data_IF_795001489476
#
_entry.id   IF_795001489476
#
_cell.length_a   1.000
_cell.length_b   1.000
_cell.length_c   1.000
_cell.angle_alpha   90.00
_cell.angle_beta   90.00
_cell.angle_gamma   90.00
#
_symmetry.space_group_name_H-M   'P 1'
#
loop_
_entity.id
_entity.type
_entity.pdbx_description
1 polymer ?
#
# COMPACT_ATOMS: atom_id res chain seq x y z
N UNK A 1 -13.99 -15.65 -6.25
CA UNK A 1 -12.22 -15.93 -5.36
C UNK A 1 -11.57 -15.61 -6.04
N UNK A 2 -10.19 -14.66 -6.06
CA UNK A 2 -8.67 -14.55 -7.03
C UNK A 2 -8.16 -14.47 -6.48
N UNK A 3 -6.60 -14.27 -6.81
CA UNK A 3 -5.28 -14.19 -6.38
C UNK A 3 -4.89 -12.82 -7.00
N UNK A 4 -4.23 -12.33 -5.25
CA UNK A 4 -4.11 -11.05 -5.41
C UNK A 4 -2.57 -10.49 -5.10
N UNK A 5 -1.85 -9.56 -5.40
CA UNK A 5 -0.73 -9.18 -5.01
C UNK A 5 -0.53 -7.60 -4.74
N UNK A 6 -0.06 -7.61 -3.52
CA UNK A 6 0.29 -6.27 -3.38
C UNK A 6 1.85 -6.13 -3.35
N UNK A 7 2.27 -4.76 -3.37
CA UNK A 7 3.28 -4.37 -3.72
C UNK A 7 3.55 -3.30 -2.34
N UNK A 8 5.01 -3.45 -2.11
CA UNK A 8 5.65 -2.03 -1.02
C UNK A 8 6.29 -1.73 -1.37
N UNK A 9 6.21 -0.44 -2.07
CA UNK A 9 7.50 0.31 -2.46
C UNK A 9 8.18 1.36 -1.02
N UNK A 10 9.51 1.31 -1.71
CA UNK A 10 10.26 2.47 -1.01
C UNK A 10 9.79 3.96 -1.23
N UNK A 11 9.37 4.32 -0.07
CA UNK A 11 9.17 5.95 -0.04
C UNK A 11 10.16 6.66 -1.15
N UNK A 12 11.03 6.86 -0.97
CA UNK A 12 11.96 7.62 -1.41
C UNK A 12 12.05 7.21 -3.04
N UNK A 13 12.58 6.23 -3.60
CA UNK A 13 13.26 5.95 -4.61
C UNK A 13 11.81 4.49 -5.22
N UNK A 14 11.23 4.17 -4.94
CA UNK A 14 9.88 3.77 -5.34
C UNK A 14 9.98 2.62 -5.91
N UNK A 15 11.11 1.90 -5.79
CA UNK A 15 11.58 0.53 -5.99
C UNK A 15 10.37 -0.11 -5.37
N UNK A 16 9.93 -1.43 -5.97
CA UNK A 16 9.77 -2.29 -4.69
C UNK A 16 10.33 -3.12 -4.07
N UNK A 17 9.92 -2.73 -2.62
CA UNK A 17 10.72 -3.34 -1.67
C UNK A 17 10.45 -5.02 -1.15
N UNK A 18 9.40 -5.14 -1.31
CA UNK A 18 8.41 -6.48 -0.81
C UNK A 18 6.92 -6.22 -1.47
N UNK A 19 6.48 -7.70 -1.56
CA UNK A 19 5.68 -8.09 -2.09
C UNK A 19 4.41 -9.16 -1.22
N UNK A 20 3.70 -9.32 -1.38
CA UNK A 20 2.65 -10.51 -0.63
C UNK A 20 1.67 -10.69 -1.68
N UNK A 21 1.64 -12.09 -1.87
CA UNK A 21 0.37 -12.94 -2.67
C UNK A 21 -0.09 -13.15 -1.46
N UNK A 22 -1.96 -13.39 -1.88
CA UNK A 22 -2.97 -13.49 -1.19
C UNK A 22 -4.46 -14.00 -1.93
N UNK A 23 -5.33 -14.05 -1.32
CA UNK A 23 -6.45 -14.77 -1.96
C UNK A 23 -7.59 -14.08 -1.16
N UNK A 24 -8.86 -13.19 -1.85
CA UNK A 24 -9.57 -12.94 -1.09
C UNK A 24 -10.94 -13.17 -2.34
N UNK A 25 -11.76 -13.15 -1.57
CA UNK A 25 -13.23 -13.35 -2.33
C UNK A 25 -14.09 -12.50 -3.33
N UNK A 26 -13.24 -11.36 -3.17
CA UNK A 26 -13.71 -9.98 -4.39
C UNK A 26 -12.81 -9.28 -4.27
N UNK A 27 -12.97 -8.21 -4.93
CA UNK A 27 -11.83 -7.12 -5.12
C UNK A 27 -11.76 -6.53 -3.72
N UNK A 28 -13.23 -6.00 -3.64
CA UNK A 28 -13.36 -5.06 -2.18
C UNK A 28 -12.84 -6.19 -0.86
N UNK A 29 -13.12 -7.18 -0.46
CA UNK A 29 -12.34 -8.34 0.20
C UNK A 29 -10.78 -8.23 0.26
N UNK A 30 -10.43 -8.08 -1.20
CA UNK A 30 -8.79 -7.86 -0.93
C UNK A 30 -8.51 -6.24 -1.14
N UNK A 31 -9.00 -5.11 -1.02
CA UNK A 31 -8.36 -3.95 -0.60
C UNK A 31 -8.64 -3.77 1.04
N UNK A 32 -9.90 -4.24 1.62
CA UNK A 32 -9.99 -4.37 2.88
C UNK A 32 -9.22 -5.00 3.32
N UNK A 33 -8.18 -6.01 2.99
CA UNK A 33 -7.02 -7.02 3.66
C UNK A 33 -6.23 -6.59 3.60
N UNK A 34 -5.74 -5.51 2.49
CA UNK A 34 -4.53 -4.96 2.11
C UNK A 34 -4.43 -3.79 3.22
N UNK A 35 -5.58 -2.89 3.09
CA UNK A 35 -5.40 -1.71 4.36
C UNK A 35 -4.89 -2.48 5.52
N UNK A 36 -5.48 -3.13 5.65
CA UNK A 36 -5.11 -3.45 6.98
C UNK A 36 -3.65 -4.15 7.33
N UNK A 37 -2.83 -4.24 5.94
CA UNK A 37 -1.07 -4.38 6.47
C UNK A 37 -0.80 -2.95 6.10
N UNK A 38 -1.15 -1.82 5.64
CA UNK A 38 -0.57 -0.55 5.74
C UNK A 38 0.52 -0.43 6.78
N UNK A 39 1.70 -0.05 5.96
CA UNK A 39 2.91 0.38 7.33
C UNK A 39 3.49 1.89 6.64
N UNK A 40 2.69 2.58 6.09
CA UNK A 40 3.05 4.08 5.49
C UNK A 40 3.59 4.09 4.44
N UNK A 41 4.00 3.07 4.07
CA UNK A 41 4.89 2.87 2.64
C UNK A 41 3.78 3.39 1.53
N UNK A 42 4.19 3.24 0.43
CA UNK A 42 3.48 3.58 -0.85
C UNK A 42 3.32 2.07 -1.06
N UNK A 43 2.15 1.75 -1.48
CA UNK A 43 1.41 0.63 -1.83
C UNK A 43 0.46 0.14 -3.10
N UNK A 44 0.92 -0.66 -3.90
CA UNK A 44 -0.09 -1.15 -4.98
C UNK A 44 -0.77 -2.57 -4.66
N UNK A 45 -2.69 -2.55 -5.32
CA UNK A 45 -2.88 -3.81 -5.36
C UNK A 45 -3.22 -4.38 -6.70
N UNK A 46 -2.89 -5.18 -6.83
CA UNK A 46 -2.89 -6.00 -8.10
C UNK A 46 -3.93 -7.19 -8.28
N UNK A 47 -5.16 -7.00 -9.33
CA UNK A 47 -5.61 -8.51 -9.63
C UNK A 47 -5.07 -8.83 -10.98
N UNK A 48 -3.78 -9.69 -10.90
CA UNK A 48 -3.09 -10.53 -12.36
C UNK A 48 -3.01 -9.04 -13.03
N UNK A 49 -2.95 -8.87 -13.78
CA UNK A 49 -2.42 -7.32 -14.50
C UNK A 49 -3.35 -6.45 -14.85
N UNK A 50 -4.10 -6.22 -13.64
CA UNK A 50 -5.01 -5.41 -13.22
C UNK A 50 -4.96 -4.69 -12.23
N UNK A 51 -4.64 -2.92 -11.94
CA UNK A 51 -4.25 -2.43 -11.07
C UNK A 51 -5.39 -2.00 -10.27
N UNK A 52 -6.34 -2.51 -8.92
CA UNK A 52 -7.08 -2.00 -8.48
C UNK A 52 -6.73 -0.74 -7.87
N UNK A 53 -6.20 -0.57 -6.54
CA UNK A 53 -5.89 0.49 -5.83
C UNK A 53 -4.35 1.23 -5.44
N UNK A 54 -4.34 2.16 -5.26
CA UNK A 54 -2.54 2.58 -5.00
C UNK A 54 -3.08 3.66 -3.56
N UNK A 55 -1.99 3.14 -2.52
CA UNK A 55 -2.06 3.97 -1.27
C UNK A 55 -0.53 5.00 -1.57
N UNK A 56 -1.17 6.24 -1.41
CA UNK A 56 0.54 7.06 -1.16
C UNK A 56 1.04 6.91 0.17
N UNK A 57 2.28 6.97 0.08
CA UNK A 57 3.13 7.10 1.48
C UNK A 57 2.44 8.17 2.48
N UNK A 58 2.38 7.66 3.54
CA UNK A 58 1.99 9.02 4.77
C UNK A 58 2.78 9.74 5.02
N UNK A 59 2.66 10.95 5.55
CA UNK A 59 3.19 12.18 5.92
C UNK A 59 4.13 11.63 7.59
N UNK A 60 5.34 12.16 6.77
CA UNK A 60 6.59 12.04 7.65
C UNK A 60 6.37 12.77 9.16
N UNK A 61 6.00 11.93 10.51
CA UNK A 61 5.67 12.98 11.31
C UNK A 61 6.76 14.04 11.82
N UNK A 62 7.85 13.90 11.61
CA UNK A 62 8.70 15.30 11.55
C UNK A 62 8.32 16.00 10.84
N UNK A 63 7.56 16.61 9.78
CA UNK A 63 6.79 17.68 8.91
C UNK A 63 6.06 18.17 9.92
N UNK A 64 5.26 17.07 10.84
CA UNK A 64 4.60 18.21 11.49
C UNK A 64 5.15 18.95 12.80
N UNK A 65 6.32 18.22 13.21
CA UNK A 65 6.95 18.97 14.37
C UNK A 65 7.27 20.35 13.69
N UNK A 66 7.88 20.01 12.51
CA UNK A 66 8.52 21.07 11.31
C UNK A 66 7.28 22.11 11.57
N UNK A 67 6.15 22.50 11.04
CA UNK A 67 5.41 22.88 10.88
C UNK A 67 4.46 23.59 12.07
N UNK A 68 4.70 23.20 12.96
CA UNK A 68 4.31 23.55 13.81
C UNK A 68 4.92 23.96 15.26
N UNK A 69 4.79 25.02 15.14
CA UNK A 69 5.45 25.75 15.83
C UNK A 69 4.61 25.84 17.32
N UNK A 70 4.44 25.87 17.22
CA UNK A 70 4.02 26.04 18.15
C UNK A 70 4.17 26.52 18.39
#
# INVERSE_FOLDING_TARGET
MGGYRLYFMDRFSGHIEHRREFVAADDSAAIAIATGWRTGQPMELWAGSHKLKRWDPEPQPSEWIGSTPE
#
